data_IF_329273780365
#
_entry.id   IF_329273780365
#
_cell.length_a   1.000
_cell.length_b   1.000
_cell.length_c   1.000
_cell.angle_alpha   90.00
_cell.angle_beta   90.00
_cell.angle_gamma   90.00
#
_symmetry.space_group_name_H-M   'P 1'
#
loop_
_entity.id
_entity.type
_entity.pdbx_description
1 polymer ?
#
# COMPACT_ATOMS: atom_id res chain seq x y z
N UNK A 1 11.65 5.91 0.21
CA UNK A 1 12.18 5.31 -0.88
C UNK A 1 11.02 5.19 -2.29
N UNK A 2 11.22 5.74 -3.32
CA UNK A 2 10.16 5.13 -4.47
C UNK A 2 10.55 4.29 -5.09
N UNK A 3 9.40 3.58 -5.46
CA UNK A 3 9.21 2.76 -5.90
C UNK A 3 9.56 2.17 -7.09
N UNK A 4 10.28 0.53 -7.49
CA UNK A 4 11.30 0.28 -8.14
C UNK A 4 10.33 0.17 -9.84
N UNK A 5 9.26 0.39 -9.72
CA UNK A 5 8.35 0.63 -11.16
C UNK A 5 8.57 1.65 -11.57
N UNK A 6 9.02 2.85 -11.02
CA UNK A 6 9.07 3.93 -11.89
C UNK A 6 10.10 4.03 -11.95
N UNK A 7 11.04 3.32 -12.49
CA UNK A 7 12.55 3.12 -12.94
C UNK A 7 12.20 2.58 -13.93
N UNK A 8 11.60 1.20 -13.91
CA UNK A 8 11.25 0.76 -15.61
C UNK A 8 9.96 0.80 -16.29
N UNK A 9 8.94 1.09 -15.26
CA UNK A 9 7.92 1.97 -16.29
C UNK A 9 7.78 3.61 -16.03
N UNK A 10 8.57 4.02 -17.60
CA UNK A 10 8.66 5.74 -17.64
C UNK A 10 7.37 6.27 -18.36
N UNK A 11 6.29 5.69 -18.24
CA UNK A 11 5.15 6.01 -18.39
C UNK A 11 4.09 6.55 -17.36
N UNK A 12 4.57 5.79 -16.20
CA UNK A 12 4.04 5.55 -14.76
C UNK A 12 2.65 5.62 -15.17
N UNK A 13 1.77 5.42 -14.23
CA UNK A 13 0.59 5.16 -14.13
C UNK A 13 -0.16 4.69 -15.58
N UNK A 14 -0.17 4.50 -16.39
CA UNK A 14 -0.96 4.80 -17.73
C UNK A 14 -0.31 3.09 -18.18
N UNK A 15 0.62 2.60 -17.69
CA UNK A 15 1.42 1.60 -18.27
C UNK A 15 0.51 0.25 -17.77
N UNK A 16 -0.20 0.62 -16.70
CA UNK A 16 -0.54 -0.04 -15.49
C UNK A 16 -2.05 -0.34 -16.25
N UNK A 17 -2.89 1.21 -15.81
CA UNK A 17 -4.06 1.84 -15.44
C UNK A 17 -4.92 1.94 -17.20
N UNK A 18 -4.26 2.09 -17.98
CA UNK A 18 -4.41 2.55 -19.74
C UNK A 18 -4.03 1.18 -20.69
N UNK A 19 -3.49 0.20 -20.10
CA UNK A 19 -3.03 -0.49 -21.24
C UNK A 19 -3.90 -1.41 -21.66
N UNK A 20 -3.58 -1.26 -23.36
CA UNK A 20 -5.22 -2.06 -23.75
C UNK A 20 -5.83 -3.47 -23.68
N UNK A 21 -6.46 -3.45 -23.53
CA UNK A 21 -7.21 -5.37 -23.06
C UNK A 21 -7.49 -5.82 -24.13
N UNK A 22 -7.63 -6.96 -24.60
CA UNK A 22 -7.78 -8.14 -25.13
C UNK A 22 -9.46 -8.40 -24.32
N UNK A 23 -10.60 -8.44 -24.66
CA UNK A 23 -12.00 -8.76 -24.18
C UNK A 23 -11.50 -10.77 -24.25
N UNK A 24 -12.67 -11.18 -23.79
CA UNK A 24 -12.72 -13.47 -23.59
C UNK A 24 -12.69 -13.62 -25.35
N UNK A 25 -13.17 -12.27 -25.90
CA UNK A 25 -12.55 -13.22 -27.84
C UNK A 25 -11.23 -12.69 -28.35
N UNK A 26 -10.39 -12.33 -27.36
CA UNK A 26 -9.10 -11.62 -27.71
C UNK A 26 -8.95 -10.64 -28.70
N UNK A 27 -10.06 -9.51 -28.44
CA UNK A 27 -10.46 -8.96 -29.10
C UNK A 27 -9.83 -7.33 -28.55
N UNK A 28 -8.44 -6.21 -29.14
CA UNK A 28 -8.37 -5.48 -28.37
C UNK A 28 -9.16 -4.13 -28.24
N UNK A 29 -10.44 -4.33 -26.80
CA UNK A 29 -11.45 -3.31 -26.55
C UNK A 29 -11.08 -1.95 -26.47
N UNK A 30 -11.17 -0.92 -27.59
CA UNK A 30 -10.60 -0.28 -27.70
C UNK A 30 -11.32 1.54 -26.29
N UNK A 31 -12.18 1.23 -26.10
CA UNK A 31 -12.25 1.43 -24.75
C UNK A 31 -11.49 1.18 -23.10
N UNK A 32 -10.34 -0.08 -23.74
CA UNK A 32 -10.17 -0.62 -21.95
C UNK A 32 -9.34 0.21 -21.89
N UNK A 33 -8.65 0.92 -22.36
CA UNK A 33 -7.55 2.01 -21.93
C UNK A 33 -8.03 3.34 -20.88
N UNK A 34 -9.09 3.49 -20.80
CA UNK A 34 -10.07 4.98 -20.34
C UNK A 34 -10.74 4.39 -19.03
N UNK A 35 -10.65 2.94 -18.91
CA UNK A 35 -11.26 2.44 -17.04
C UNK A 35 -10.25 3.08 -16.39
N UNK A 36 -9.24 2.80 -16.43
CA UNK A 36 -8.42 3.36 -15.36
C UNK A 36 -8.08 2.37 -14.66
N UNK A 37 -8.57 0.86 -14.74
CA UNK A 37 -8.61 -0.49 -14.00
C UNK A 37 -7.19 -0.83 -14.52
N UNK A 38 -6.27 -1.78 -13.85
CA UNK A 38 -4.89 -2.32 -13.89
C UNK A 38 -5.24 -3.56 -14.63
N UNK A 39 -4.45 -3.38 -15.20
CA UNK A 39 -4.34 -4.85 -16.16
C UNK A 39 -2.83 -5.89 -15.40
N UNK A 40 -3.24 -6.71 -14.76
CA UNK A 40 -2.52 -7.95 -14.17
C UNK A 40 -1.59 -8.51 -15.39
N UNK A 41 -2.14 -8.86 -16.44
CA UNK A 41 -1.31 -9.60 -16.98
C UNK A 41 -0.31 -8.41 -17.62
N UNK A 42 -0.15 -7.29 -17.28
CA UNK A 42 0.76 -6.54 -17.59
C UNK A 42 2.30 -6.55 -16.49
N UNK A 43 1.54 -7.39 -15.62
CA UNK A 43 2.87 -7.73 -14.65
C UNK A 43 3.75 -9.05 -14.75
N UNK A 44 2.99 -9.49 -15.51
CA UNK A 44 3.39 -10.99 -15.83
C UNK A 44 4.44 -10.92 -17.06
N UNK A 45 4.97 -9.69 -17.63
CA UNK A 45 6.25 -9.26 -18.42
C UNK A 45 7.71 -9.42 -17.75
N UNK A 46 7.42 -9.08 -16.28
CA UNK A 46 8.64 -9.23 -15.50
C UNK A 46 8.47 -10.13 -14.40
N UNK A 47 6.96 -10.45 -13.77
CA UNK A 47 6.76 -11.29 -12.52
C UNK A 47 6.08 -12.81 -12.75
N UNK A 48 6.87 -13.55 -13.39
CA UNK A 48 5.85 -15.31 -13.29
C UNK A 48 5.43 -15.36 -12.37
N UNK A 49 5.45 -14.63 -11.29
CA UNK A 49 4.70 -15.46 -9.90
C UNK A 49 3.85 -14.63 -9.14
N UNK A 50 2.93 -13.93 -10.32
CA UNK A 50 2.17 -12.66 -9.99
C UNK A 50 0.78 -13.44 -9.16
N UNK A 51 0.63 -14.34 -9.42
CA UNK A 51 -0.80 -14.70 -8.61
C UNK A 51 -0.67 -14.84 -7.13
N UNK A 52 0.47 -15.76 -7.23
CA UNK A 52 0.96 -15.98 -5.53
C UNK A 52 1.50 -14.92 -4.44
N UNK A 53 2.40 -14.02 -5.83
CA UNK A 53 2.98 -12.57 -4.99
C UNK A 53 1.80 -11.77 -4.79
N UNK A 54 1.00 -11.33 -5.48
CA UNK A 54 0.02 -10.28 -4.91
C UNK A 54 -1.16 -10.65 -3.81
N UNK A 55 -1.76 -11.81 -3.52
CA UNK A 55 -2.29 -12.11 -2.38
C UNK A 55 -1.26 -11.66 -0.87
N UNK A 56 -0.33 -12.54 -1.19
CA UNK A 56 1.00 -12.49 -0.23
C UNK A 56 1.38 -11.19 0.37
N UNK A 57 1.77 -10.28 -0.92
CA UNK A 57 1.60 -9.15 -0.33
C UNK A 57 1.06 -7.96 0.33
N UNK A 58 -0.17 -8.40 -0.19
CA UNK A 58 -1.47 -7.95 0.15
C UNK A 58 -1.76 -8.30 1.58
N UNK A 59 -1.89 -9.34 2.06
CA UNK A 59 -2.05 -9.76 3.17
C UNK A 59 -0.98 -9.34 4.29
N UNK A 60 -0.09 -9.36 3.48
CA UNK A 60 1.15 -8.50 4.59
C UNK A 60 0.63 -6.91 4.99
N UNK A 61 0.47 -6.09 4.29
CA UNK A 61 -0.33 -4.79 4.54
C UNK A 61 -1.22 -4.86 5.35
N UNK A 62 -2.56 -5.39 5.11
CA UNK A 62 -3.60 -5.40 5.52
C UNK A 62 -3.34 -6.49 7.25
N UNK A 63 -2.43 -6.87 7.19
CA UNK A 63 -2.41 -7.14 8.63
C UNK A 63 -1.77 -6.02 9.34
N UNK A 64 -0.78 -5.76 8.93
CA UNK A 64 0.12 -4.46 9.56
C UNK A 64 -0.77 -3.24 9.79
N UNK A 65 -1.40 -3.17 8.60
CA UNK A 65 -2.79 -1.99 8.61
C UNK A 65 -3.91 -2.20 10.21
N UNK A 66 -3.84 -3.51 10.22
CA UNK A 66 -4.75 -3.87 11.65
C UNK A 66 -3.88 -3.71 12.61
N UNK A 67 -3.02 -4.02 12.61
CA UNK A 67 -2.25 -3.79 13.97
C UNK A 67 -1.84 -2.44 14.48
N UNK A 68 -1.50 -1.90 13.65
CA UNK A 68 -1.44 -0.54 13.72
C UNK A 68 -2.92 0.34 13.58
N UNK A 69 -3.28 0.26 13.37
CA UNK A 69 -4.96 0.51 13.87
C UNK A 69 -5.42 0.38 15.18
N UNK A 70 -5.15 -1.23 15.46
CA UNK A 70 -5.48 -1.40 17.07
C UNK A 70 -4.75 -0.68 17.78
N UNK A 71 -3.64 -0.43 17.52
CA UNK A 71 -2.30 0.31 18.58
C UNK A 71 -2.50 1.23 18.75
N UNK A 72 -3.12 1.98 17.65
CA UNK A 72 -3.74 3.68 17.59
C UNK A 72 -5.21 3.67 18.50
N UNK A 73 -6.00 2.81 18.15
CA UNK A 73 -7.54 2.45 19.03
C UNK A 73 -7.07 2.58 20.51
N UNK A 74 -5.96 2.42 21.07
CA UNK A 74 -5.61 1.38 22.60
C UNK A 74 -4.46 2.82 23.13
N UNK A 75 -4.47 3.81 21.91
CA UNK A 75 -3.47 4.77 22.49
C UNK A 75 -4.08 6.20 23.54
N UNK A 76 -3.14 6.53 24.94
CA UNK A 76 -3.15 6.79 26.05
C UNK A 76 -3.07 8.47 25.74
N UNK A 77 -2.58 8.81 24.91
CA UNK A 77 -2.57 10.45 24.36
C UNK A 77 -2.35 10.28 23.34
N UNK A 78 -3.64 10.92 22.52
CA UNK A 78 -3.77 10.91 21.17
C UNK A 78 -3.22 12.50 20.44
N UNK A 79 -2.54 13.38 21.67
CA UNK A 79 -2.28 14.70 20.66
C UNK A 79 -0.78 14.36 21.33
N UNK A 80 0.38 13.11 21.78
CA UNK A 80 1.11 13.25 21.69
C UNK A 80 2.01 12.49 20.18
N UNK A 81 3.01 13.30 20.12
CA UNK A 81 3.59 13.06 18.39
C UNK A 81 3.73 12.06 18.09
N UNK A 82 3.99 11.03 19.02
CA UNK A 82 4.80 9.45 19.17
C UNK A 82 2.52 8.74 17.95
N UNK A 83 1.89 9.43 18.45
CA UNK A 83 0.36 9.22 18.08
C UNK A 83 0.01 9.62 16.40
N UNK A 84 0.29 11.03 16.51
CA UNK A 84 -0.03 11.84 15.42
C UNK A 84 1.23 10.83 14.02
N UNK A 85 2.41 10.66 14.67
CA UNK A 85 3.61 9.83 13.10
C UNK A 85 2.94 9.17 13.39
N UNK A 86 2.57 8.30 14.25
CA UNK A 86 2.34 6.75 13.55
C UNK A 86 0.79 6.62 12.89
N UNK A 87 -0.14 7.92 13.58
CA UNK A 87 -1.30 8.20 12.40
C UNK A 87 -1.56 8.69 11.13
N UNK A 88 -0.18 9.51 11.08
CA UNK A 88 -0.11 9.77 9.48
C UNK A 88 0.35 8.86 8.65
N UNK A 89 1.24 8.43 9.22
CA UNK A 89 1.71 6.99 8.22
C UNK A 89 0.36 5.78 7.88
N UNK A 90 -0.20 5.71 9.29
CA UNK A 90 -1.16 4.92 8.92
C UNK A 90 -2.19 4.99 7.96
N UNK A 91 -2.86 6.83 7.88
CA UNK A 91 -3.57 7.14 7.06
C UNK A 91 -3.10 7.25 5.58
N UNK A 92 -1.68 7.39 5.38
CA UNK A 92 -1.30 7.37 3.97
C UNK A 92 -1.35 6.23 3.19
N UNK A 93 -0.99 4.99 4.09
CA UNK A 93 -1.00 3.75 3.93
C UNK A 93 -2.67 3.27 3.33
N UNK A 94 -3.08 3.64 4.48
CA UNK A 94 -4.55 3.12 3.76
C UNK A 94 -5.60 3.75 2.97
N UNK A 95 -5.16 5.30 2.94
CA UNK A 95 -5.41 6.48 1.66
C UNK A 95 -5.18 5.79 0.05
N UNK A 96 -3.80 5.65 -0.04
CA UNK A 96 -3.54 4.79 -0.79
C UNK A 96 -4.40 4.04 -1.74
N UNK A 97 -5.11 3.36 -1.51
CA UNK A 97 -5.79 1.95 -1.96
C UNK A 97 -5.75 1.26 -2.82
N UNK A 98 -4.06 1.03 -3.48
CA UNK A 98 -3.80 0.72 -3.40
C UNK A 98 -3.43 -0.89 -2.93
N UNK A 99 -2.97 -0.77 -1.53
CA UNK A 99 -2.91 -1.94 -0.75
C UNK A 99 -1.35 -2.23 -0.71
N UNK A 100 -0.37 -0.89 -0.77
CA UNK A 100 0.87 -0.71 -0.94
C UNK A 100 1.26 -1.87 -2.65
N UNK A 101 0.30 -1.90 -3.15
CA UNK A 101 1.48 -2.14 -4.79
C UNK A 101 2.01 -1.36 -5.50
N UNK A 102 1.35 0.15 -5.47
CA UNK A 102 2.41 1.58 -5.31
C UNK A 102 3.50 1.32 -5.13
N UNK A 103 3.91 0.88 -3.98
CA UNK A 103 5.19 0.75 -3.32
C UNK A 103 5.22 -0.12 -1.72
N UNK A 104 5.52 -1.08 -1.91
CA UNK A 104 4.69 -2.07 -1.19
C UNK A 104 6.31 -2.07 0.21
N UNK A 105 7.72 -2.10 -0.42
CA UNK A 105 8.38 -2.10 0.55
C UNK A 105 8.33 -0.44 1.27
N UNK A 106 7.75 0.90 1.08
CA UNK A 106 7.94 1.72 1.53
C UNK A 106 6.39 1.83 2.64
N UNK A 107 5.37 1.59 2.21
CA UNK A 107 4.17 1.07 2.58
C UNK A 107 4.48 0.03 3.85
N UNK A 108 5.33 -0.92 4.13
CA UNK A 108 5.36 -1.81 4.76
C UNK A 108 6.95 -0.96 6.08
N UNK A 109 7.21 -0.59 5.42
CA UNK A 109 8.76 0.39 6.38
C UNK A 109 7.77 1.44 6.91
N UNK A 110 6.42 2.24 6.58
CA UNK A 110 6.04 3.14 7.35
C UNK A 110 5.06 2.56 8.65
N UNK A 111 4.28 1.72 8.30
CA UNK A 111 3.60 0.77 9.32
C UNK A 111 4.84 -0.15 10.55
N UNK A 112 5.80 -0.41 9.87
CA UNK A 112 6.38 -1.17 10.72
C UNK A 112 7.41 -0.04 11.71
N UNK A 113 7.70 0.82 11.48
CA UNK A 113 7.95 2.24 11.99
C UNK A 113 6.97 2.65 12.93
N UNK A 114 5.44 2.90 12.55
CA UNK A 114 4.34 3.35 13.20
C UNK A 114 4.11 2.37 14.35
N UNK A 115 4.18 0.82 14.22
CA UNK A 115 4.31 -0.30 15.40
C UNK A 115 5.45 0.12 16.10
N UNK A 116 7.00 0.20 15.97
CA UNK A 116 7.99 0.43 16.63
C UNK A 116 7.65 1.69 17.33
N UNK A 117 6.80 2.65 17.35
CA UNK A 117 6.26 3.42 18.29
C UNK A 117 5.46 3.11 19.92
N UNK A 118 4.83 1.99 19.79
CA UNK A 118 3.99 1.37 20.77
C UNK A 118 3.87 1.56 21.96
N UNK A 119 5.24 1.59 22.66
CA UNK A 119 5.63 1.62 24.01
C UNK A 119 5.25 3.41 24.41
N UNK A 120 5.77 4.22 23.62
CA UNK A 120 5.65 5.66 24.13
C UNK A 120 3.74 6.15 23.92
N UNK A 121 3.04 4.73 22.87
CA UNK A 121 1.63 5.08 22.97
C UNK A 121 1.02 4.74 23.94
N UNK A 122 1.44 3.62 24.43
CA UNK A 122 1.15 2.96 25.52
C UNK A 122 1.28 3.45 26.99
N UNK A 123 2.73 4.40 27.33
CA UNK A 123 2.74 5.22 28.29
C UNK A 123 2.18 5.51 29.06
N UNK A 124 1.71 5.81 30.39
CA UNK A 124 0.86 6.47 30.82
C UNK A 124 1.27 7.49 31.11
N UNK A 125 0.77 8.69 31.31
CA UNK A 125 1.29 10.17 31.10
C UNK A 125 1.47 9.99 32.73
N UNK A 126 2.71 10.34 33.34
CA UNK A 126 3.38 10.32 34.71
C UNK A 126 2.93 11.55 34.92
N UNK A 127 1.71 11.90 35.94
CA UNK A 127 1.27 13.03 36.52
C UNK A 127 2.27 14.33 36.74
N UNK A 128 2.04 15.29 36.28
CA UNK A 128 2.82 16.95 36.66
C UNK A 128 2.01 17.62 37.45
#
# INVERSE_FOLDING_TARGET
MPSPHVKVMPKGCVECHTAKFEDEKEQVVEAGGHTFKANMNFCLKCHGDLYMRIPKLKSQVEKLLKEVEQMLESANDKEAKAYKDAKLNYDLVKADKGCGFHNFEYAKALLEYSLSLREKLLAEQSEK
#
